data_IF_869574143713
#
_entry.id   IF_869574143713
#
_cell.length_a   1.000
_cell.length_b   1.000
_cell.length_c   1.000
_cell.angle_alpha   90.00
_cell.angle_beta   90.00
_cell.angle_gamma   90.00
#
_symmetry.space_group_name_H-M   'P 1'
#
loop_
_entity.id
_entity.type
_entity.pdbx_description
1 polymer ?
#
# COMPACT_ATOMS: atom_id res chain seq x y z
N UNK A 1 -7.06 -20.93 11.55
CA UNK A 1 -6.62 -19.69 10.79
C UNK A 1 -6.51 -20.01 9.66
N UNK A 2 -6.48 -18.46 8.48
CA UNK A 2 -6.35 -18.48 7.62
C UNK A 2 -5.05 -17.46 7.04
N UNK A 3 -4.37 -17.21 6.08
CA UNK A 3 -3.56 -16.36 5.47
C UNK A 3 -4.58 -15.64 4.09
N UNK A 4 -4.38 -14.34 4.09
CA UNK A 4 -5.02 -14.01 2.50
C UNK A 4 -4.27 -13.25 2.31
N UNK A 5 -4.38 -13.08 1.12
CA UNK A 5 -3.29 -11.94 0.43
C UNK A 5 -4.13 -10.89 -0.16
N UNK A 6 -3.05 -9.25 -0.16
CA UNK A 6 -3.49 -7.83 -0.02
C UNK A 6 -4.55 -7.64 -1.04
N UNK A 7 -5.09 -6.73 -0.59
CA UNK A 7 -5.46 -5.90 0.26
C UNK A 7 -6.47 -6.90 0.74
N UNK A 8 -6.74 -6.96 2.13
CA UNK A 8 -7.34 -7.83 3.01
C UNK A 8 -9.15 -7.52 2.21
N UNK A 9 -9.52 -6.53 1.81
CA UNK A 9 -10.52 -5.88 1.43
C UNK A 9 -10.33 -5.18 0.17
N UNK A 10 -12.06 -4.82 -0.08
CA UNK A 10 -12.20 -4.35 -1.28
C UNK A 10 -13.03 -3.15 -0.45
N UNK A 11 -13.30 -3.22 0.47
CA UNK A 11 -14.39 -1.89 1.40
C UNK A 11 -14.17 -2.56 2.99
N UNK A 12 -14.51 -1.28 3.55
CA UNK A 12 -14.24 -1.07 4.88
C UNK A 12 -15.44 -2.09 5.25
N UNK A 13 -16.95 -2.03 5.23
CA UNK A 13 -17.23 -3.41 5.28
C UNK A 13 -17.24 -4.43 5.47
N UNK A 14 -16.48 -5.00 4.18
CA UNK A 14 -16.17 -6.79 4.06
C UNK A 14 -14.58 -6.47 4.75
N UNK A 15 -14.41 -5.87 5.33
CA UNK A 15 -12.68 -5.67 6.25
C UNK A 15 -13.11 -6.13 7.40
N UNK A 16 -14.31 -5.42 8.17
CA UNK A 16 -15.41 -5.64 9.34
C UNK A 16 -15.65 -6.72 9.12
N UNK A 17 -16.35 -7.15 8.34
CA UNK A 17 -17.35 -8.49 8.26
C UNK A 17 -16.47 -9.27 8.89
N UNK A 18 -14.68 -9.84 7.93
CA UNK A 18 -13.37 -10.57 8.09
C UNK A 18 -12.75 -10.64 10.07
N UNK A 19 -13.15 -9.11 10.03
CA UNK A 19 -12.43 -8.86 11.20
C UNK A 19 -13.50 -9.56 12.56
N UNK A 20 -14.77 -9.41 12.31
CA UNK A 20 -15.65 -10.18 12.91
C UNK A 20 -15.64 -11.99 12.95
N UNK A 21 -15.95 -12.15 11.79
CA UNK A 21 -15.74 -13.59 11.50
C UNK A 21 -14.56 -14.27 12.04
N UNK A 22 -13.43 -13.79 12.12
CA UNK A 22 -12.52 -14.15 13.50
C UNK A 22 -12.46 -13.89 14.27
N UNK A 23 -13.16 -12.98 15.34
CA UNK A 23 -13.34 -12.85 16.62
C UNK A 23 -14.40 -13.91 16.99
N UNK A 24 -15.00 -13.74 15.95
CA UNK A 24 -16.43 -15.16 16.58
C UNK A 24 -15.70 -16.56 16.18
N UNK A 25 -15.25 -17.30 15.18
CA UNK A 25 -15.13 -17.94 15.00
C UNK A 25 -13.58 -18.49 16.03
N UNK A 26 -12.72 -17.88 16.26
CA UNK A 26 -11.71 -17.98 17.20
C UNK A 26 -10.53 -18.26 16.65
N UNK A 27 -10.39 -17.61 15.27
CA UNK A 27 -9.48 -17.69 14.50
C UNK A 27 -8.76 -16.82 13.71
N UNK A 28 -7.24 -17.15 13.81
CA UNK A 28 -6.72 -15.96 13.33
C UNK A 28 -6.40 -15.96 12.07
N UNK A 29 -6.77 -14.20 11.65
CA UNK A 29 -6.48 -13.97 9.90
C UNK A 29 -5.24 -13.21 9.94
N UNK A 30 -4.43 -13.58 9.09
CA UNK A 30 -3.46 -12.48 8.81
C UNK A 30 -3.21 -12.58 7.22
N UNK A 31 -3.23 -11.22 7.27
CA UNK A 31 -2.80 -10.76 5.43
C UNK A 31 -1.71 -10.49 5.44
N UNK A 32 -1.14 -11.38 4.24
CA UNK A 32 0.11 -11.53 3.71
C UNK A 32 0.62 -9.88 2.97
N UNK A 33 1.46 -9.18 3.72
CA UNK A 33 2.06 -8.10 3.16
C UNK A 33 3.90 -8.73 2.51
N UNK A 34 4.16 -8.64 1.44
CA UNK A 34 5.27 -9.28 0.72
C UNK A 34 6.13 -7.87 1.30
N UNK A 35 6.00 -7.05 1.24
CA UNK A 35 7.02 -5.66 1.63
C UNK A 35 7.47 -6.10 2.86
N UNK A 36 7.01 -6.58 3.72
CA UNK A 36 6.86 -6.60 5.68
C UNK A 36 8.08 -7.49 5.75
N UNK A 37 8.30 -8.71 4.40
CA UNK A 37 9.31 -9.97 4.78
C UNK A 37 10.65 -8.80 4.33
N UNK A 38 10.44 -8.45 3.56
CA UNK A 38 11.31 -7.70 2.91
C UNK A 38 12.95 -7.42 4.05
N UNK A 39 14.07 -7.70 4.06
CA UNK A 39 15.28 -7.90 5.25
C UNK A 39 15.21 -5.81 5.48
N UNK A 40 15.47 -5.58 3.87
CA UNK A 40 15.70 -3.74 4.55
C UNK A 40 14.61 -3.21 4.93
N UNK A 41 13.13 -3.47 4.57
CA UNK A 41 12.32 -2.99 5.42
C UNK A 41 11.97 -3.29 6.70
N UNK A 42 12.73 -4.79 7.35
CA UNK A 42 12.59 -5.27 8.20
C UNK A 42 13.68 -4.70 9.61
N UNK A 43 14.98 -4.20 8.95
CA UNK A 43 15.67 -3.75 9.48
C UNK A 43 15.66 -2.14 9.98
N UNK A 44 15.11 -1.66 8.50
CA UNK A 44 14.82 0.08 8.55
C UNK A 44 13.82 -0.16 9.54
N UNK A 45 12.68 -0.72 9.94
CA UNK A 45 11.73 -0.53 11.07
C UNK A 45 12.76 -0.98 12.75
N UNK A 46 13.38 -1.49 12.45
CA UNK A 46 13.78 -2.20 13.90
C UNK A 46 15.43 -0.66 14.04
N UNK A 47 15.87 -0.09 13.37
CA UNK A 47 16.42 0.95 13.36
C UNK A 47 15.66 2.10 13.74
N UNK A 48 14.55 2.36 13.76
CA UNK A 48 13.32 3.29 13.97
C UNK A 48 13.08 3.02 15.57
N UNK A 49 12.64 1.51 15.57
CA UNK A 49 12.15 1.27 16.85
C UNK A 49 13.31 0.99 17.93
N UNK A 50 14.85 1.54 17.60
CA UNK A 50 15.73 1.35 18.14
C UNK A 50 15.98 2.92 18.62
N UNK A 51 15.64 4.17 17.88
CA UNK A 51 15.80 5.29 18.19
C UNK A 51 16.94 6.20 17.51
N UNK A 52 17.09 4.96 16.24
CA UNK A 52 18.64 5.60 15.35
C UNK A 52 18.19 7.10 15.15
N UNK A 53 17.20 7.16 13.93
CA UNK A 53 16.60 8.13 13.45
C UNK A 53 16.23 9.75 14.51
N UNK A 54 16.33 9.52 15.62
CA UNK A 54 15.04 10.19 16.94
C UNK A 54 13.71 10.13 16.92
N UNK A 55 13.15 10.92 17.17
CA UNK A 55 11.34 11.43 16.89
C UNK A 55 11.19 11.10 15.36
N UNK A 56 10.45 10.61 14.92
CA UNK A 56 10.05 10.26 13.08
C UNK A 56 8.95 11.80 13.43
N UNK A 57 9.32 11.86 12.13
CA UNK A 57 8.11 13.30 11.98
C UNK A 57 7.34 13.30 10.35
N UNK A 58 8.53 12.27 9.97
CA UNK A 58 7.70 11.99 8.10
C UNK A 58 8.22 10.83 7.85
N UNK A 59 7.13 10.19 7.22
CA UNK A 59 7.45 8.99 5.96
C UNK A 59 6.98 9.00 5.24
N UNK A 60 7.45 7.96 3.85
CA UNK A 60 7.08 8.40 2.71
C UNK A 60 7.35 7.27 2.08
N UNK A 61 6.20 6.61 1.26
CA UNK A 61 6.24 5.39 0.44
C UNK A 61 5.83 5.54 -0.88
N UNK A 62 6.73 5.06 -1.76
CA UNK A 62 6.29 5.53 -3.16
C UNK A 62 6.41 3.59 -3.70
N UNK A 63 5.55 2.90 -4.60
CA UNK A 63 5.43 2.29 -5.33
C UNK A 63 5.07 2.28 -6.55
N UNK A 64 6.14 2.48 -7.54
CA UNK A 64 5.39 2.70 -9.19
C UNK A 64 5.82 1.60 -9.79
N UNK A 65 4.79 1.77 -10.58
CA UNK A 65 4.61 0.42 -11.97
C UNK A 65 4.31 1.32 -13.15
N UNK A 66 4.50 0.92 -14.32
CA UNK A 66 4.45 1.47 -15.57
C UNK A 66 3.17 0.75 -16.34
N UNK A 67 2.15 -0.24 -15.60
CA UNK A 67 1.21 -1.06 -16.73
C UNK A 67 0.41 -1.48 -15.88
N UNK A 68 0.71 -1.80 -14.13
CA UNK A 68 -0.42 -2.41 -13.29
C UNK A 68 -0.03 -3.66 -13.34
N UNK A 69 -1.26 -4.41 -12.77
CA UNK A 69 -0.64 -6.20 -12.58
C UNK A 69 -1.08 -7.16 -13.30
N UNK A 70 -1.08 -8.08 -13.98
CA UNK A 70 -1.18 -9.01 -15.15
C UNK A 70 -1.05 -10.66 -14.54
N UNK A 71 -1.30 -10.91 -15.52
CA UNK A 71 -1.17 -12.49 -15.45
C UNK A 71 -0.01 -12.75 -16.33
N UNK A 72 0.34 -13.74 -15.13
CA UNK A 72 2.52 -14.00 -15.49
C UNK A 72 1.95 -14.89 -16.67
N UNK A 73 3.22 -14.68 -18.10
CA UNK A 73 3.18 -16.19 -18.50
C UNK A 73 1.90 -15.93 -20.05
N UNK A 74 1.19 -15.26 -19.40
CA UNK A 74 0.02 -15.12 -20.66
C UNK A 74 0.82 -13.55 -21.41
N UNK A 75 0.67 -13.73 -23.16
CA UNK A 75 0.37 -12.46 -23.84
C UNK A 75 -0.97 -12.15 -23.80
N UNK A 76 -1.35 -10.84 -23.26
CA UNK A 76 -2.62 -10.73 -22.90
C UNK A 76 -2.74 -9.47 -24.23
N UNK A 77 -3.84 -9.03 -24.85
CA UNK A 77 -5.06 -7.94 -25.00
C UNK A 77 -5.27 -7.09 -24.02
N UNK A 78 -5.21 -5.76 -24.49
CA UNK A 78 -5.96 -4.38 -23.80
C UNK A 78 -7.07 -4.68 -23.15
N UNK A 79 -8.03 -5.97 -24.20
CA UNK A 79 -9.02 -6.20 -23.67
C UNK A 79 -9.18 -7.64 -22.49
N UNK A 80 -8.50 -8.07 -23.10
CA UNK A 80 -8.42 -9.00 -22.10
C UNK A 80 -7.63 -8.71 -20.70
N UNK A 81 -6.55 -7.91 -20.57
CA UNK A 81 -6.30 -7.38 -19.38
C UNK A 81 -7.80 -6.76 -18.72
N UNK A 82 -8.25 -5.71 -19.48
CA UNK A 82 -9.37 -5.03 -18.98
C UNK A 82 -10.37 -5.79 -18.39
N UNK A 83 -10.53 -7.10 -18.28
CA UNK A 83 -11.20 -7.77 -17.60
C UNK A 83 -10.78 -8.71 -16.44
N UNK A 84 -9.81 -8.81 -16.05
CA UNK A 84 -9.07 -8.72 -14.92
C UNK A 84 -9.43 -7.77 -13.65
N UNK A 85 -9.71 -8.47 -12.64
CA UNK A 85 -10.53 -7.77 -11.19
C UNK A 85 -9.58 -6.62 -11.06
N UNK A 86 -8.11 -6.49 -10.98
CA UNK A 86 -7.43 -5.85 -11.01
C UNK A 86 -7.62 -3.90 -11.79
N UNK A 87 -7.93 -4.70 -12.79
CA UNK A 87 -8.30 -3.29 -13.95
C UNK A 87 -9.62 -2.60 -13.59
N UNK A 88 -10.59 -3.46 -12.62
CA UNK A 88 -12.20 -3.10 -12.30
C UNK A 88 -12.40 -2.37 -11.11
N UNK A 89 -12.92 -1.00 -11.14
CA UNK A 89 -13.08 -0.41 -10.17
C UNK A 89 -13.68 -0.77 -9.47
N UNK A 90 -14.94 -1.23 -9.94
CA UNK A 90 -16.23 -2.27 -9.14
C UNK A 90 -15.93 -3.25 -8.55
N UNK A 91 -14.74 -4.33 -9.00
CA UNK A 91 -14.07 -5.27 -8.57
C UNK A 91 -13.03 -4.41 -7.21
N UNK A 92 -12.53 -3.66 -7.10
CA UNK A 92 -11.62 -3.72 -5.93
C UNK A 92 -10.32 -3.39 -6.58
N UNK A 93 -10.01 -3.07 -7.92
CA UNK A 93 -8.95 -2.56 -8.67
C UNK A 93 -8.80 -1.31 -8.44
N UNK A 94 -7.59 -1.15 -9.05
CA UNK A 94 -6.66 0.52 -8.58
C UNK A 94 -5.32 0.37 -8.16
N UNK A 95 -4.70 1.15 -8.36
CA UNK A 95 -3.49 1.61 -7.84
C UNK A 95 -3.39 2.12 -5.98
N UNK A 96 -4.49 2.63 -5.97
CA UNK A 96 -4.79 3.01 -4.48
C UNK A 96 -4.77 1.54 -3.16
N UNK A 97 -5.70 0.86 -3.89
CA UNK A 97 -5.77 -0.71 -2.71
C UNK A 97 -4.60 -1.73 -3.11
N UNK A 98 -4.40 -1.77 -4.61
CA UNK A 98 -2.86 -2.67 -4.85
C UNK A 98 -1.51 -1.86 -4.74
N UNK A 99 -1.62 -0.70 -4.18
CA UNK A 99 -0.10 -0.31 -4.07
C UNK A 99 -0.17 0.35 -2.57
N UNK A 100 -0.94 1.56 -2.55
CA UNK A 100 -0.98 2.46 -1.08
C UNK A 100 -0.90 1.74 0.05
N UNK A 101 -1.83 0.17 -0.07
CA UNK A 101 -2.35 -0.33 0.96
C UNK A 101 -0.54 -0.67 1.94
N UNK A 102 0.35 -1.10 0.72
CA UNK A 102 1.24 -1.18 1.37
C UNK A 102 2.29 -0.12 2.46
N UNK A 103 2.23 0.97 1.83
CA UNK A 103 2.33 2.23 2.38
C UNK A 103 1.88 2.60 3.64
N UNK A 104 0.65 2.61 3.72
CA UNK A 104 -0.30 2.53 5.20
C UNK A 104 -0.31 1.90 5.94
N UNK A 105 0.05 0.01 5.84
CA UNK A 105 0.60 -0.67 6.65
C UNK A 105 2.12 -0.23 7.15
N UNK A 106 2.82 0.34 6.16
CA UNK A 106 4.24 0.49 6.89
C UNK A 106 4.17 1.66 7.70
N UNK A 107 3.86 2.43 7.02
CA UNK A 107 3.69 3.86 7.85
C UNK A 107 3.07 3.59 9.44
N UNK A 108 1.58 2.85 9.52
CA UNK A 108 1.67 2.67 10.94
C UNK A 108 2.54 1.51 11.59
N UNK A 109 3.10 0.69 10.86
CA UNK A 109 4.29 0.02 12.14
C UNK A 109 5.40 0.56 12.02
N UNK A 110 6.06 1.27 11.21
CA UNK A 110 6.95 2.42 11.71
C UNK A 110 6.53 3.57 12.30
N UNK A 111 5.54 4.06 12.23
CA UNK A 111 5.28 5.11 13.70
C UNK A 111 4.88 4.79 15.20
N UNK A 112 4.12 3.46 15.18
CA UNK A 112 3.27 2.91 16.07
C UNK A 112 2.53 3.33 16.47
N UNK A 113 1.83 4.43 15.59
CA UNK A 113 0.85 5.32 15.80
C UNK A 113 -0.50 5.03 15.09
N UNK A 114 -1.49 5.56 15.45
CA UNK A 114 -2.76 5.37 15.11
C UNK A 114 -3.13 6.92 14.23
N UNK A 115 -3.60 6.64 12.92
CA UNK A 115 -3.51 8.06 11.51
C UNK A 115 -4.78 8.54 12.58
N UNK A 116 -4.63 9.93 12.37
CA UNK A 116 -5.97 10.48 13.14
C UNK A 116 -6.65 10.92 11.76
N UNK A 117 -6.57 11.08 10.84
CA UNK A 117 -7.16 11.76 9.53
C UNK A 117 -5.90 11.48 7.91
N UNK A 118 -7.07 11.24 7.26
CA UNK A 118 -6.07 11.12 5.75
C UNK A 118 -7.20 12.05 4.74
N UNK A 119 -6.10 12.53 3.67
CA UNK A 119 -6.56 13.24 2.73
C UNK A 119 -5.90 12.36 1.40
N UNK A 120 -7.10 11.88 0.60
CA UNK A 120 -6.48 11.11 -0.98
C UNK A 120 -6.96 11.50 -2.38
N UNK A 121 -6.38 11.49 -3.38
CA UNK A 121 -6.26 11.74 -4.52
C UNK A 121 -6.27 10.25 -5.34
N UNK A 122 -7.27 10.30 -5.99
CA UNK A 122 -6.94 8.92 -7.03
C UNK A 122 -7.24 9.36 -8.67
N UNK A 123 -6.78 9.34 -9.71
CA UNK A 123 -7.16 9.38 -10.80
C UNK A 123 -6.90 8.40 -11.57
N UNK A 124 -7.26 8.34 -13.30
CA UNK A 124 -6.98 7.84 -14.39
C UNK A 124 -6.28 8.46 -15.39
N UNK A 125 -5.13 8.78 -15.40
CA UNK A 125 -4.36 9.73 -16.51
C UNK A 125 -3.83 8.68 -17.87
N UNK A 126 -3.64 7.49 -18.07
CA UNK A 126 -3.37 6.92 -18.99
C UNK A 126 -3.44 5.40 -19.38
N UNK A 127 -4.03 4.83 -18.08
CA UNK A 127 -4.69 3.75 -17.93
C UNK A 127 -5.60 2.99 -19.07
N UNK A 128 -4.94 2.06 -20.20
CA UNK A 128 -5.88 1.49 -21.12
C UNK A 128 -6.22 0.53 -20.92
N UNK A 129 -6.46 -0.01 -19.87
CA UNK A 129 -7.27 -1.92 -19.93
C UNK A 129 -8.50 -1.93 -19.13
N UNK A 130 -8.48 -0.95 -18.33
CA UNK A 130 -9.91 -1.08 -17.68
C UNK A 130 -10.43 1.16 -16.99
N UNK A 131 -11.28 0.64 -16.13
CA UNK A 131 -11.86 1.86 -15.49
C UNK A 131 -11.16 2.35 -14.16
N UNK A 132 -10.18 1.29 -13.56
CA UNK A 132 -9.48 1.58 -12.34
C UNK A 132 -8.36 2.66 -12.49
N UNK A 133 -8.08 3.32 -11.48
CA UNK A 133 -7.28 4.21 -11.45
C UNK A 133 -5.69 3.65 -11.57
N UNK A 134 -5.16 4.69 -12.09
CA UNK A 134 -3.63 4.27 -12.60
C UNK A 134 -2.70 5.08 -11.65
N UNK A 135 -3.34 5.74 -10.66
CA UNK A 135 -2.41 6.99 -9.94
C UNK A 135 -3.35 7.28 -8.54
N UNK A 136 -2.92 7.13 -7.37
CA UNK A 136 -3.20 7.41 -6.07
C UNK A 136 -2.14 7.74 -5.37
N UNK A 137 -2.54 8.72 -4.47
CA UNK A 137 -2.12 9.73 -3.68
C UNK A 137 -2.58 9.97 -2.51
N UNK A 138 -2.26 9.68 -0.54
CA UNK A 138 -2.56 9.70 -0.18
C UNK A 138 -1.43 10.77 1.06
N UNK A 139 -1.81 11.47 1.89
CA UNK A 139 -1.35 12.21 2.68
C UNK A 139 -1.85 11.72 3.77
N UNK A 140 -1.28 11.10 5.18
CA UNK A 140 -2.05 10.41 6.64
C UNK A 140 -1.57 11.20 7.65
N UNK A 141 -2.20 11.88 8.50
CA UNK A 141 -1.67 12.37 9.74
C UNK A 141 -2.22 11.87 10.85
N UNK A 142 -0.53 11.46 11.44
CA UNK A 142 -0.45 11.50 12.95
C UNK A 142 -0.26 12.05 13.82
N UNK A 143 -0.63 11.82 15.37
CA UNK A 143 -0.45 12.77 15.72
C UNK A 143 1.13 14.05 15.86
N UNK A 144 2.03 13.17 16.16
CA UNK A 144 3.15 13.68 15.90
C UNK A 144 3.96 13.32 14.37
N UNK A 145 3.71 13.25 13.33
CA UNK A 145 3.65 12.65 12.21
C UNK A 145 3.10 12.95 10.62
N UNK A 146 3.16 13.00 9.30
CA UNK A 146 2.68 12.28 8.39
C UNK A 146 3.35 11.46 7.64
N UNK A 147 2.52 11.00 7.03
CA UNK A 147 2.86 10.27 5.80
C UNK A 147 2.41 10.43 4.23
N UNK A 148 3.45 10.27 3.20
CA UNK A 148 3.24 10.52 2.10
C UNK A 148 3.12 9.36 1.45
N UNK A 149 2.14 8.84 0.63
CA UNK A 149 1.70 7.75 0.26
C UNK A 149 1.44 7.51 -1.24
N UNK A 150 2.21 7.11 -1.62
CA UNK A 150 2.25 6.68 -3.75
C UNK A 150 2.15 5.43 -4.18
N UNK A 151 0.97 5.45 -5.07
CA UNK A 151 0.80 4.25 -5.63
C UNK A 151 0.38 4.47 -7.27
N UNK A 152 1.49 4.11 -8.20
CA UNK A 152 1.21 4.30 -9.52
C UNK A 152 1.48 3.46 -10.77
N UNK A 153 0.72 3.16 -11.35
CA UNK A 153 0.62 2.28 -12.39
C UNK A 153 1.18 2.98 -14.24
N UNK A 154 1.29 4.10 -13.80
CA UNK A 154 1.74 5.36 -15.46
C UNK A 154 2.86 5.68 -15.31
N UNK A 155 3.93 5.17 -14.33
CA UNK A 155 5.34 5.81 -14.41
C UNK A 155 6.20 4.53 -14.84
N UNK A 156 6.95 5.24 -16.20
CA UNK A 156 7.71 4.88 -17.08
C UNK A 156 8.80 4.85 -16.43
N UNK A 157 9.68 3.51 -15.82
CA UNK A 157 11.53 4.25 -15.72
C UNK A 157 11.16 5.02 -14.34
N UNK A 158 10.90 4.11 -13.21
CA UNK A 158 11.15 5.55 -12.12
C UNK A 158 12.55 6.17 -11.89
N UNK A 159 12.83 7.05 -12.11
CA UNK A 159 14.28 7.91 -11.58
C UNK A 159 14.25 7.91 -10.01
N UNK A 160 12.84 7.65 -9.46
CA UNK A 160 12.87 7.83 -7.80
C UNK A 160 12.89 6.54 -7.01
N UNK A 161 13.74 6.93 -5.89
CA UNK A 161 13.64 5.77 -4.80
C UNK A 161 12.13 4.96 -4.99
N UNK A 162 12.37 3.83 -4.67
CA UNK A 162 10.50 3.10 -3.95
C UNK A 162 10.67 2.79 -2.58
N UNK A 163 9.54 2.18 -2.08
CA UNK A 163 9.51 1.85 -0.71
C UNK A 163 9.91 2.50 0.52
N UNK A 164 9.75 2.46 1.49
CA UNK A 164 9.92 3.93 2.53
C UNK A 164 11.42 4.12 2.67
N UNK A 165 10.80 5.52 3.16
CA UNK A 165 11.80 6.29 3.38
C UNK A 165 10.96 7.12 4.93
N UNK A 166 12.54 6.99 5.44
CA UNK A 166 11.68 7.89 6.84
C UNK A 166 12.88 9.17 7.44
N UNK A 167 12.24 9.92 7.97
CA UNK A 167 12.78 11.23 8.27
C UNK A 167 12.98 11.40 9.82
N UNK A 168 13.51 11.45 10.74
CA UNK A 168 13.36 11.83 12.61
C UNK A 168 14.33 13.22 12.46
N UNK A 169 14.58 13.14 13.64
CA UNK A 169 15.29 14.39 14.55
C UNK A 169 16.85 14.09 13.64
N UNK A 170 17.33 12.69 13.71
CA UNK A 170 19.06 12.63 13.86
C UNK A 170 19.25 12.57 12.52
N UNK A 171 18.12 11.95 11.34
CA UNK A 171 18.75 12.01 10.20
C UNK A 171 17.40 11.29 9.05
N UNK A 172 17.77 10.54 8.15
CA UNK A 172 16.59 9.59 7.45
C UNK A 172 17.69 8.57 7.16
N UNK A 173 16.37 7.47 7.15
CA UNK A 173 16.57 5.71 6.33
C UNK A 173 16.24 5.59 5.27
#
# INVERSE_FOLDING_TARGET
>A
HVVVEKPLAYSTEHAMAIARASRIGKADCMVNWPTTWQASVRLGQKLVSEGVVGKVYRFQFRNPDSMGPFSYGQVMTDRQLGKEWWHQEAAGGGSLLDYCCYGTILSNWYLGEKPQGVYGLKANFNHRFGDAEDYASLMVRYPEAVSILEGTWNTISSGYPSGPIVWGEKGAL
#
